data_IF_925982508550
#
_entry.id   IF_925982508550
#
_cell.length_a   1.000
_cell.length_b   1.000
_cell.length_c   1.000
_cell.angle_alpha   90.00
_cell.angle_beta   90.00
_cell.angle_gamma   90.00
#
_symmetry.space_group_name_H-M   'P 1'
#
loop_
_entity.id
_entity.type
_entity.pdbx_description
1 polymer ?
#
# COMPACT_ATOMS: atom_id res chain seq x y z
N UNK A 1 12.33 -5.21 -18.32
CA UNK A 1 11.80 -5.34 -16.72
C UNK A 1 9.84 -4.80 -17.04
N UNK A 2 9.43 -5.88 -16.03
CA UNK A 2 7.55 -6.05 -16.30
C UNK A 2 6.75 -5.07 -15.36
N UNK A 3 5.94 -4.13 -15.41
CA UNK A 3 5.20 -3.36 -14.45
C UNK A 3 4.05 -3.49 -15.12
N UNK A 4 3.10 -3.55 -14.40
CA UNK A 4 2.00 -3.50 -14.43
C UNK A 4 0.90 -2.33 -13.93
N UNK A 5 0.25 -1.42 -14.58
CA UNK A 5 -0.42 -0.05 -13.48
C UNK A 5 -2.22 -1.88 -13.47
N UNK A 6 -2.12 -1.06 -12.10
CA UNK A 6 -3.29 -1.61 -11.11
C UNK A 6 -3.97 -0.75 -10.09
N UNK A 7 -5.10 -1.14 -10.30
CA UNK A 7 -5.62 -0.56 -9.08
C UNK A 7 -6.29 -1.32 -8.19
N UNK A 8 -5.78 -0.96 -6.84
CA UNK A 8 -5.90 -1.80 -5.70
C UNK A 8 -6.36 -0.98 -4.41
N UNK A 9 -7.42 -2.05 -3.51
CA UNK A 9 -8.37 -1.33 -2.64
C UNK A 9 -7.31 -1.80 -0.79
N UNK A 10 -7.20 -0.80 -0.26
CA UNK A 10 -6.30 -1.00 0.74
C UNK A 10 -7.14 -0.27 1.80
N UNK A 11 -7.52 -0.99 3.10
CA UNK A 11 -7.95 -1.03 3.99
C UNK A 11 -9.87 0.04 3.66
N UNK A 12 -10.30 0.07 2.27
CA UNK A 12 -11.38 0.74 2.07
C UNK A 12 -10.82 1.58 1.45
N UNK A 13 -9.44 2.37 0.88
CA UNK A 13 -8.85 3.69 0.23
C UNK A 13 -8.58 2.51 -1.32
N UNK A 14 -9.14 2.92 -2.56
CA UNK A 14 -8.71 2.52 -3.87
C UNK A 14 -7.27 3.69 -4.06
N UNK A 15 -6.33 2.64 -4.94
CA UNK A 15 -5.18 3.80 -5.04
C UNK A 15 -4.62 2.85 -6.47
N UNK A 16 -4.40 3.52 -7.22
CA UNK A 16 -3.14 3.60 -8.42
C UNK A 16 -1.91 2.91 -8.04
N UNK A 17 -1.35 1.52 -8.64
CA UNK A 17 0.08 1.39 -8.36
C UNK A 17 0.07 0.96 -9.45
N UNK A 18 2.22 1.13 -9.65
CA UNK A 18 2.40 0.25 -11.08
C UNK A 18 3.55 -0.67 -10.18
N UNK A 19 2.99 -1.89 -10.00
CA UNK A 19 3.82 -2.91 -9.16
C UNK A 19 4.86 -3.68 -10.55
N UNK A 20 6.13 -4.28 -9.64
CA UNK A 20 7.15 -4.84 -10.73
C UNK A 20 6.65 -6.06 -10.49
N UNK A 21 6.22 -6.62 -11.80
CA UNK A 21 6.03 -8.16 -12.04
C UNK A 21 7.12 -9.48 -11.86
N UNK A 22 6.80 -9.99 -11.06
CA UNK A 22 7.90 -11.07 -10.77
C UNK A 22 7.65 -12.71 -9.90
N UNK A 23 7.98 -13.76 -10.04
CA UNK A 23 7.85 -14.57 -9.13
C UNK A 23 7.99 -14.69 -8.23
N UNK A 24 6.78 -14.49 -6.88
CA UNK A 24 7.08 -14.35 -5.63
C UNK A 24 6.84 -15.50 -4.72
N UNK A 25 6.27 -16.74 -5.39
CA UNK A 25 6.33 -17.92 -4.55
C UNK A 25 4.71 -17.47 -3.70
N UNK A 26 4.58 -17.67 -2.11
CA UNK A 26 3.30 -18.04 -1.96
C UNK A 26 2.70 -16.55 -2.10
N UNK A 27 3.56 -15.32 -1.45
CA UNK A 27 2.65 -13.81 -1.53
C UNK A 27 2.11 -13.53 -2.90
N UNK A 28 1.02 -13.54 -3.19
CA UNK A 28 0.41 -12.72 -4.24
C UNK A 28 0.77 -11.02 -4.38
N UNK A 29 0.92 -10.53 -3.55
CA UNK A 29 1.39 -8.83 -3.56
C UNK A 29 2.63 -8.31 -2.37
N UNK A 30 3.61 -7.94 -2.85
CA UNK A 30 4.38 -7.30 -1.62
C UNK A 30 4.29 -5.60 -1.89
N UNK A 31 3.47 -5.03 -1.31
CA UNK A 31 3.61 -3.80 -0.59
C UNK A 31 4.83 -3.50 0.05
N UNK A 32 6.27 -2.74 -0.39
CA UNK A 32 7.46 -2.50 -0.25
C UNK A 32 7.78 -1.23 0.40
N UNK A 33 8.66 -0.98 0.60
CA UNK A 33 9.44 0.38 1.32
C UNK A 33 8.49 1.82 0.80
N UNK A 34 8.72 1.96 -0.61
CA UNK A 34 8.30 3.27 -1.65
C UNK A 34 6.67 2.78 -1.37
N UNK A 35 6.22 1.88 -1.34
CA UNK A 35 4.62 2.27 -1.30
C UNK A 35 4.47 2.76 0.07
N UNK A 36 4.68 1.82 1.45
CA UNK A 36 5.20 2.37 3.05
C UNK A 36 5.32 4.26 2.84
N UNK A 37 5.99 4.56 2.74
CA UNK A 37 6.68 5.98 2.33
C UNK A 37 6.32 6.71 2.06
N UNK A 38 5.35 6.58 0.87
CA UNK A 38 3.83 7.56 -0.06
C UNK A 38 3.05 7.74 0.88
N UNK A 39 2.27 6.21 1.42
CA UNK A 39 1.45 6.62 2.14
C UNK A 39 1.16 6.49 3.78
N UNK A 40 2.27 6.29 4.05
CA UNK A 40 3.04 6.23 5.57
C UNK A 40 1.53 5.92 6.63
N UNK A 41 1.37 4.99 6.34
CA UNK A 41 0.08 4.76 7.32
C UNK A 41 0.73 4.59 8.64
N UNK A 42 -0.56 3.94 9.84
CA UNK A 42 -0.02 3.42 10.79
C UNK A 42 -0.28 1.94 11.03
N UNK A 43 1.11 1.01 11.32
CA UNK A 43 0.94 0.10 11.36
C UNK A 43 0.64 -0.02 12.71
N UNK A 44 0.05 -1.28 13.10
CA UNK A 44 -0.05 -1.96 14.56
C UNK A 44 0.68 -3.79 14.18
N UNK A 45 1.55 -4.10 14.39
CA UNK A 45 2.94 -5.16 13.83
C UNK A 45 2.05 -6.16 14.72
N UNK A 46 2.07 -5.97 16.16
CA UNK A 46 1.31 -6.71 16.86
C UNK A 46 -0.01 -7.54 16.53
N UNK A 47 -1.03 -6.86 16.71
CA UNK A 47 -2.20 -7.00 15.84
C UNK A 47 -2.36 -7.01 14.52
N UNK A 48 -1.12 -6.96 13.58
CA UNK A 48 -1.61 -6.99 12.06
C UNK A 48 -2.15 -6.25 11.60
N UNK A 49 -2.64 -5.21 11.93
CA UNK A 49 -3.45 -3.93 11.19
C UNK A 49 -3.17 -2.99 11.27
N UNK A 50 -3.95 -1.97 9.92
CA UNK A 50 -3.28 -0.75 9.45
C UNK A 50 -4.34 -0.01 9.25
N UNK A 51 -4.04 1.24 9.73
CA UNK A 51 -5.08 2.20 9.76
C UNK A 51 -4.48 3.48 8.89
N UNK A 52 -5.21 4.92 8.25
CA UNK A 52 -4.97 5.46 7.61
C UNK A 52 -4.96 6.85 8.02
N UNK A 53 -4.09 7.33 8.44
CA UNK A 53 -3.30 8.94 9.15
C UNK A 53 -4.44 9.71 8.33
N UNK A 54 -5.00 10.59 9.53
CA UNK A 54 -5.97 12.03 9.27
C UNK A 54 -5.29 12.87 9.31
N UNK A 55 -4.57 13.45 7.93
CA UNK A 55 -4.19 14.66 7.47
C UNK A 55 -4.38 15.39 7.62
N UNK A 56 -4.60 16.39 9.17
CA UNK A 56 -5.62 17.13 9.36
C UNK A 56 -5.41 18.83 8.78
N UNK A 57 -3.97 18.62 7.64
CA UNK A 57 -3.86 19.80 6.64
C UNK A 57 -4.89 19.87 5.21
N UNK A 58 -5.20 18.52 5.06
CA UNK A 58 -6.39 18.50 3.82
C UNK A 58 -7.66 18.90 3.98
N UNK A 59 -7.89 19.51 5.29
CA UNK A 59 -9.39 20.15 6.07
C UNK A 59 -9.60 21.63 6.00
N UNK A 60 -8.87 22.32 4.78
CA UNK A 60 -8.57 23.77 4.97
C UNK A 60 -8.84 23.95 3.04
#
# INVERSE_FOLDING_TARGET
MHYCPLTITVNGIDMDIKPKVISLGCPHMILGLPWLQKHNPDIDWENGTLQWRQHLWKQK
#
